data_IF_186756868186
#
_entry.id   IF_186756868186
#
_cell.length_a   1.000
_cell.length_b   1.000
_cell.length_c   1.000
_cell.angle_alpha   90.00
_cell.angle_beta   90.00
_cell.angle_gamma   90.00
#
_symmetry.space_group_name_H-M   'P 1'
#
loop_
_entity.id
_entity.type
_entity.pdbx_description
1 polymer ?
#
# COMPACT_ATOMS: atom_id res chain seq x y z
N UNK A 1 -13.74 -26.80 -14.33
CA UNK A 1 -14.22 -24.85 -14.32
C UNK A 1 -13.03 -24.44 -13.75
N UNK A 2 -11.86 -23.77 -14.25
CA UNK A 2 -11.48 -22.78 -14.22
C UNK A 2 -11.95 -21.77 -13.38
N UNK A 3 -11.68 -21.64 -12.32
CA UNK A 3 -11.82 -20.02 -11.60
C UNK A 3 -10.63 -18.97 -12.16
N UNK A 4 -11.41 -18.07 -12.82
CA UNK A 4 -10.82 -16.87 -13.16
C UNK A 4 -10.93 -16.12 -12.07
N UNK A 5 -8.87 -16.56 -11.55
CA UNK A 5 -8.74 -15.30 -10.20
C UNK A 5 -8.89 -14.47 -11.25
N UNK A 6 -9.69 -13.31 -10.76
CA UNK A 6 -9.80 -11.97 -10.85
C UNK A 6 -8.99 -11.16 -10.04
N UNK A 7 -7.81 -10.81 -10.32
CA UNK A 7 -6.76 -10.06 -9.86
C UNK A 7 -7.33 -8.61 -9.76
N UNK A 8 -7.88 -8.44 -8.18
CA UNK A 8 -8.09 -6.72 -7.87
C UNK A 8 -6.91 -6.05 -7.71
N UNK A 9 -6.85 -5.12 -8.87
CA UNK A 9 -5.93 -4.19 -8.31
C UNK A 9 -6.56 -2.89 -7.84
N UNK A 10 -5.53 -3.18 -6.77
CA UNK A 10 -5.83 -1.15 -6.57
C UNK A 10 -5.07 -0.24 -7.34
N UNK A 11 -5.39 0.54 -6.89
CA UNK A 11 -5.15 1.98 -7.36
C UNK A 11 -4.33 2.59 -6.74
N UNK A 12 -3.18 2.92 -6.14
CA UNK A 12 -2.82 3.94 -5.02
C UNK A 12 -1.67 5.62 -6.31
N UNK A 13 -1.55 6.49 -5.22
CA UNK A 13 -1.06 7.51 -5.39
C UNK A 13 0.25 7.74 -4.19
N UNK A 14 1.60 7.80 -4.88
CA UNK A 14 2.54 8.28 -3.83
C UNK A 14 3.23 9.38 -4.21
N UNK A 15 3.62 10.15 -3.28
CA UNK A 15 4.41 11.12 -3.40
C UNK A 15 5.85 11.23 -3.26
N UNK A 16 6.99 11.47 -3.38
CA UNK A 16 8.06 11.77 -3.17
C UNK A 16 8.77 13.48 -3.30
N UNK A 17 9.64 14.29 -2.68
CA UNK A 17 10.32 14.73 -2.61
C UNK A 17 11.26 14.28 -3.71
N UNK A 18 11.13 15.24 -5.00
CA UNK A 18 12.15 14.72 -6.16
C UNK A 18 12.95 15.60 -5.89
N UNK A 19 14.30 15.54 -6.39
CA UNK A 19 15.46 16.79 -7.11
C UNK A 19 15.05 17.22 -8.44
N UNK A 20 13.90 17.60 -8.66
CA UNK A 20 13.69 18.36 -9.90
C UNK A 20 14.41 19.57 -10.28
N UNK A 21 14.47 19.31 -11.75
CA UNK A 21 15.54 20.43 -11.97
C UNK A 21 14.88 20.72 -13.35
N UNK A 22 15.45 21.68 -14.13
CA UNK A 22 15.62 22.04 -15.56
C UNK A 22 16.87 22.08 -15.83
N UNK A 23 17.49 21.11 -16.70
CA UNK A 23 18.79 20.76 -17.48
C UNK A 23 19.19 22.19 -17.97
N UNK A 24 20.49 22.18 -17.83
CA UNK A 24 21.00 23.50 -18.48
C UNK A 24 21.05 22.98 -19.75
N UNK A 25 21.59 23.44 -20.62
CA UNK A 25 21.94 23.52 -21.81
C UNK A 25 23.35 23.68 -22.09
N UNK A 26 24.31 22.87 -22.55
CA UNK A 26 25.18 23.52 -23.99
C UNK A 26 24.95 24.11 -24.92
N UNK A 27 25.51 25.48 -24.78
CA UNK A 27 25.50 26.49 -26.10
C UNK A 27 24.40 27.48 -25.64
N UNK A 28 23.99 27.88 -24.60
CA UNK A 28 23.31 29.24 -24.51
C UNK A 28 21.98 29.21 -25.22
N UNK A 29 20.76 27.80 -25.60
CA UNK A 29 19.70 27.99 -25.72
C UNK A 29 18.97 27.34 -24.64
N UNK A 30 18.20 28.09 -24.31
CA UNK A 30 16.89 27.26 -22.78
C UNK A 30 16.64 26.18 -23.00
N UNK A 31 17.31 24.69 -22.01
CA UNK A 31 16.45 23.91 -21.99
C UNK A 31 15.10 23.82 -21.61
N UNK A 32 14.81 22.54 -22.70
CA UNK A 32 13.35 22.35 -22.00
C UNK A 32 12.85 20.90 -21.55
N UNK A 33 13.94 20.84 -20.85
CA UNK A 33 14.11 19.09 -20.09
C UNK A 33 14.01 18.91 -18.40
N UNK A 34 12.92 18.84 -17.97
CA UNK A 34 12.96 18.94 -16.81
C UNK A 34 13.32 16.95 -16.33
N UNK A 35 14.02 16.77 -15.05
CA UNK A 35 14.63 15.77 -14.80
C UNK A 35 14.74 15.79 -13.26
N UNK A 36 14.47 14.74 -12.88
CA UNK A 36 14.41 14.13 -11.83
C UNK A 36 13.88 13.05 -11.02
N UNK A 37 13.69 12.88 -9.31
CA UNK A 37 13.48 11.28 -9.16
C UNK A 37 11.93 11.33 -9.02
N UNK A 38 11.05 10.36 -9.84
CA UNK A 38 9.56 10.43 -9.52
C UNK A 38 9.35 9.37 -8.60
N UNK A 39 10.35 8.19 -8.19
CA UNK A 39 9.71 7.64 -6.94
C UNK A 39 11.65 7.40 -6.47
N UNK A 40 12.01 7.04 -5.33
CA UNK A 40 12.96 6.30 -4.49
C UNK A 40 12.36 4.99 -3.61
N UNK A 41 13.38 3.80 -3.35
CA UNK A 41 13.19 2.51 -2.94
C UNK A 41 13.88 2.57 -1.83
N UNK A 42 13.24 1.88 -0.89
CA UNK A 42 13.77 2.20 0.60
C UNK A 42 13.37 3.10 1.75
N UNK A 43 12.39 3.99 0.95
CA UNK A 43 12.10 5.39 1.50
C UNK A 43 11.05 5.27 2.19
N UNK A 44 10.93 5.35 4.01
CA UNK A 44 9.52 5.68 4.27
C UNK A 44 8.89 7.11 3.88
N UNK A 45 7.33 6.77 3.80
CA UNK A 45 6.44 7.45 3.55
C UNK A 45 5.96 8.23 4.33
N UNK A 46 5.20 9.49 4.59
CA UNK A 46 4.57 10.27 5.06
C UNK A 46 3.52 9.10 5.67
N UNK A 47 3.20 9.70 7.55
CA UNK A 47 1.48 8.35 7.53
C UNK A 47 0.59 8.84 6.51
N UNK A 48 0.30 7.95 6.06
CA UNK A 48 -0.97 7.68 5.03
C UNK A 48 -1.53 7.00 5.85
N UNK A 49 -3.78 7.30 5.59
CA UNK A 49 -4.78 6.54 5.85
C UNK A 49 -5.33 5.79 4.74
N UNK A 50 -5.40 4.51 4.85
CA UNK A 50 -6.61 4.06 4.32
C UNK A 50 -7.83 3.77 4.87
N UNK A 51 -8.62 3.43 4.59
CA UNK A 51 -10.38 3.06 4.90
C UNK A 51 -10.05 2.12 6.27
N UNK A 52 -9.02 1.10 6.53
CA UNK A 52 -8.76 0.40 7.55
C UNK A 52 -8.08 0.66 8.24
N UNK A 53 -6.65 1.82 7.73
CA UNK A 53 -5.70 1.58 9.45
C UNK A 53 -4.66 2.94 8.91
N UNK A 54 -3.92 3.82 9.93
CA UNK A 54 -2.71 4.50 9.39
C UNK A 54 -2.38 3.22 8.90
N UNK A 55 -0.90 3.81 7.90
CA UNK A 55 0.26 3.17 7.55
C UNK A 55 1.36 4.03 6.92
N UNK A 56 2.27 3.32 6.97
CA UNK A 56 4.00 3.61 6.39
C UNK A 56 3.84 3.14 5.32
N UNK A 57 4.01 3.73 3.68
CA UNK A 57 4.65 2.86 2.77
C UNK A 57 5.65 3.08 2.53
N UNK A 58 6.48 1.43 2.02
CA UNK A 58 7.90 1.80 1.64
C UNK A 58 7.46 0.57 0.04
N UNK A 59 8.50 1.48 -0.54
CA UNK A 59 8.54 0.72 -2.16
C UNK A 59 9.90 -0.02 -2.07
N UNK A 60 9.70 -1.27 -2.01
CA UNK A 60 11.09 -1.98 -1.42
C UNK A 60 12.26 -1.92 -3.16
N UNK A 61 13.40 -1.91 -3.19
CA UNK A 61 14.39 -2.04 -4.31
C UNK A 61 13.17 -3.37 -5.60
N UNK A 62 13.70 -2.87 -6.44
CA UNK A 62 12.96 -3.89 -7.77
C UNK A 62 11.69 -4.14 -7.66
N UNK A 63 10.82 -3.44 -6.99
CA UNK A 63 9.30 -3.00 -7.48
C UNK A 63 8.99 -2.64 -8.62
N UNK A 64 9.70 -1.80 -9.19
CA UNK A 64 9.58 -1.12 -10.59
C UNK A 64 11.08 -1.60 -11.48
N UNK A 65 10.56 -2.13 -12.77
CA UNK A 65 11.34 -2.70 -13.56
C UNK A 65 11.45 -1.56 -14.72
N UNK A 66 12.13 -2.08 -15.73
CA UNK A 66 12.09 -1.08 -17.19
C UNK A 66 11.10 -1.57 -17.74
N UNK A 67 10.81 -3.01 -17.82
CA UNK A 67 10.18 -3.88 -18.52
C UNK A 67 8.47 -3.53 -18.66
N UNK A 68 8.19 -3.34 -16.92
CA UNK A 68 6.75 -3.19 -17.19
C UNK A 68 7.03 -1.52 -17.26
N UNK A 69 7.46 -0.80 -16.68
CA UNK A 69 7.13 0.80 -17.43
C UNK A 69 7.49 1.04 -18.91
N UNK A 70 8.13 -0.19 -19.55
CA UNK A 70 7.69 0.19 -20.97
C UNK A 70 6.75 -0.36 -21.44
N UNK A 71 6.12 -0.79 -20.85
CA UNK A 71 4.54 -1.59 -21.34
C UNK A 71 3.30 -0.33 -20.57
N UNK A 72 3.59 0.47 -19.66
CA UNK A 72 2.51 1.64 -19.78
C UNK A 72 2.72 2.64 -20.85
N UNK A 73 1.29 3.46 -20.46
CA UNK A 73 1.12 4.67 -21.32
C UNK A 73 1.36 5.77 -20.04
N UNK A 74 2.26 6.26 -19.86
CA UNK A 74 2.92 6.98 -19.04
C UNK A 74 2.03 8.88 -19.36
N UNK A 75 1.34 9.56 -19.10
CA UNK A 75 1.57 11.00 -19.19
C UNK A 75 2.57 11.56 -18.10
N UNK A 76 3.54 12.65 -18.06
CA UNK A 76 4.01 13.58 -17.30
C UNK A 76 2.73 14.77 -17.08
N UNK A 77 1.97 14.42 -15.89
CA UNK A 77 0.94 15.82 -15.34
C UNK A 77 1.66 17.28 -14.49
N UNK A 78 0.69 17.96 -13.94
CA UNK A 78 0.94 18.97 -13.26
C UNK A 78 -0.27 18.82 -12.26
N UNK A 79 -0.20 18.07 -11.10
CA UNK A 79 -1.28 17.68 -10.20
C UNK A 79 -2.10 17.11 -10.73
N UNK A 80 -1.56 16.00 -11.05
CA UNK A 80 -2.43 14.81 -11.48
C UNK A 80 -3.53 15.61 -12.81
N UNK A 81 -3.64 16.56 -12.84
CA UNK A 81 -4.52 16.89 -14.18
C UNK A 81 -4.26 15.94 -15.43
N UNK A 82 -5.16 15.62 -16.36
CA UNK A 82 -4.76 14.65 -17.26
C UNK A 82 -5.55 15.96 -18.39
N UNK A 83 -5.64 16.69 -18.19
CA UNK A 83 -5.71 18.04 -19.14
C UNK A 83 -4.20 18.87 -19.27
N UNK A 84 -3.44 18.87 -18.63
CA UNK A 84 -2.15 19.62 -18.38
C UNK A 84 -1.17 18.18 -18.72
N UNK A 85 -1.33 17.84 -19.55
CA UNK A 85 0.07 16.93 -19.64
C UNK A 85 1.18 17.29 -20.73
N UNK A 86 2.48 17.50 -20.31
CA UNK A 86 3.36 18.35 -20.71
C UNK A 86 4.90 17.59 -21.52
N UNK A 87 4.76 16.22 -21.23
CA UNK A 87 5.69 14.77 -22.12
C UNK A 87 4.81 13.62 -21.29
N UNK A 88 4.88 12.93 -22.90
CA UNK A 88 4.80 11.41 -22.32
C UNK A 88 5.67 10.13 -22.57
N UNK A 89 5.31 9.00 -21.89
CA UNK A 89 6.00 7.96 -22.47
C UNK A 89 4.71 6.98 -22.95
N UNK A 90 4.57 6.21 -23.99
CA UNK A 90 3.92 5.24 -24.73
C UNK A 90 4.17 3.90 -24.97
N UNK A 91 4.76 2.86 -24.16
CA UNK A 91 5.15 1.78 -24.46
C UNK A 91 6.55 1.69 -25.02
N UNK A 92 7.52 2.86 -23.59
CA UNK A 92 8.78 3.01 -23.84
C UNK A 92 9.51 3.87 -24.39
N UNK A 93 8.15 4.62 -25.55
CA UNK A 93 8.82 5.68 -26.77
C UNK A 93 8.03 6.87 -26.26
N UNK A 94 9.00 8.19 -26.46
CA UNK A 94 7.70 9.23 -26.31
C UNK A 94 8.96 10.51 -25.88
N UNK A 95 8.40 11.72 -25.26
CA UNK A 95 9.11 12.84 -24.78
C UNK A 95 9.55 12.69 -23.59
N UNK A 96 8.66 11.84 -22.82
CA UNK A 96 9.27 11.05 -21.57
C UNK A 96 10.12 10.01 -21.53
N UNK A 97 11.40 9.63 -20.77
CA UNK A 97 11.81 9.25 -20.66
C UNK A 97 12.09 8.72 -19.30
N UNK A 98 12.59 7.09 -18.65
CA UNK A 98 12.97 6.65 -17.35
C UNK A 98 14.77 6.17 -17.24
N UNK A 99 15.06 5.79 -15.65
CA UNK A 99 16.14 5.14 -16.31
C UNK A 99 15.61 4.59 -14.43
N UNK A 100 15.49 3.46 -14.35
CA UNK A 100 15.48 2.56 -13.07
C UNK A 100 17.19 2.13 -12.50
N UNK A 101 17.20 2.95 -11.11
CA UNK A 101 18.60 2.33 -10.72
C UNK A 101 18.28 1.86 -9.35
N UNK A 102 19.29 1.83 -8.61
CA UNK A 102 19.67 1.39 -6.88
C UNK A 102 18.58 2.35 -6.27
N UNK A 103 18.88 3.69 -6.71
CA UNK A 103 17.96 4.89 -5.95
C UNK A 103 16.58 5.07 -6.21
N UNK A 104 16.03 4.28 -7.15
CA UNK A 104 14.49 4.78 -7.78
C UNK A 104 14.12 4.30 -9.26
N UNK A 105 13.79 5.41 -9.24
CA UNK A 105 13.26 5.30 -10.90
C UNK A 105 13.14 7.07 -11.17
N UNK A 106 14.36 7.26 -11.83
CA UNK A 106 14.69 9.04 -12.23
C UNK A 106 14.04 8.61 -14.07
N UNK A 107 13.29 10.20 -14.05
CA UNK A 107 12.93 10.33 -15.40
C UNK A 107 13.44 11.80 -16.00
N UNK A 108 13.36 11.93 -17.51
CA UNK A 108 13.57 13.07 -18.48
C UNK A 108 12.81 13.59 -19.02
N UNK A 109 12.32 14.62 -19.14
CA UNK A 109 11.00 15.03 -20.29
C UNK A 109 11.29 16.44 -21.18
N UNK A 110 11.11 15.95 -22.09
CA UNK A 110 11.46 16.84 -23.27
C UNK A 110 9.90 17.75 -23.25
N UNK A 111 10.05 18.51 -22.37
CA UNK A 111 8.51 19.41 -22.20
C UNK A 111 7.52 19.94 -23.31
N UNK A 112 6.58 19.95 -23.36
CA UNK A 112 5.92 20.32 -25.10
C UNK A 112 6.14 21.78 -25.02
N UNK A 113 6.10 22.24 -26.36
CA UNK A 113 5.84 24.00 -26.55
C UNK A 113 4.65 24.28 -26.39
N UNK A 114 3.90 24.33 -25.31
CA UNK A 114 2.36 25.24 -24.71
C UNK A 114 2.73 25.94 -23.43
N UNK A 115 2.31 26.63 -23.55
CA UNK A 115 1.30 27.66 -22.52
C UNK A 115 1.79 26.59 -20.92
N UNK A 116 1.17 25.56 -20.78
CA UNK A 116 1.41 24.29 -20.04
C UNK A 116 3.00 24.15 -19.43
N UNK A 117 3.14 24.00 -20.78
CA UNK A 117 5.27 23.17 -20.64
C UNK A 117 5.80 24.53 -20.07
N UNK A 118 5.54 25.79 -20.80
CA UNK A 118 5.90 26.96 -20.39
C UNK A 118 6.16 27.39 -18.50
N UNK A 119 4.93 27.37 -18.09
CA UNK A 119 4.05 27.65 -16.78
C UNK A 119 5.14 25.93 -15.94
N UNK A 120 5.21 24.73 -16.67
CA UNK A 120 5.88 24.25 -15.55
C UNK A 120 7.58 23.90 -15.99
N UNK A 121 7.97 24.71 -16.64
CA UNK A 121 9.47 24.99 -16.43
C UNK A 121 9.67 26.24 -15.60
N UNK A 122 9.09 27.30 -15.81
CA UNK A 122 9.20 28.12 -14.75
C UNK A 122 8.93 27.76 -13.35
N UNK A 123 7.79 27.12 -13.16
CA UNK A 123 7.61 26.74 -11.85
C UNK A 123 8.47 25.40 -11.09
N UNK A 124 9.12 24.90 -11.74
CA UNK A 124 10.25 24.15 -11.39
C UNK A 124 11.14 24.85 -11.23
N UNK A 125 12.17 25.96 -12.36
CA UNK A 125 12.79 26.89 -11.91
C UNK A 125 12.99 27.94 -10.68
N UNK A 126 11.78 27.91 -10.35
CA UNK A 126 11.74 28.70 -8.99
C UNK A 126 11.58 27.84 -7.74
N UNK A 127 11.58 26.55 -7.99
CA UNK A 127 11.04 25.64 -6.81
C UNK A 127 9.88 25.77 -6.53
N UNK A 128 8.43 25.83 -6.91
CA UNK A 128 7.40 25.98 -6.46
C UNK A 128 7.00 24.55 -6.83
N UNK A 129 7.24 24.22 -7.85
CA UNK A 129 7.58 22.51 -8.23
C UNK A 129 8.69 21.78 -7.57
N UNK A 130 8.87 20.92 -6.61
CA UNK A 130 9.92 20.44 -6.51
C UNK A 130 9.68 19.11 -5.80
N UNK A 131 8.49 18.74 -6.08
CA UNK A 131 8.22 16.83 -6.06
C UNK A 131 7.73 16.44 -6.99
N UNK A 132 7.41 15.25 -7.13
CA UNK A 132 6.37 14.45 -8.30
C UNK A 132 5.97 13.25 -6.83
N UNK A 133 4.80 12.81 -7.44
CA UNK A 133 4.20 12.03 -7.38
C UNK A 133 3.66 11.24 -8.55
N UNK A 134 3.02 10.40 -8.40
CA UNK A 134 2.68 8.77 -8.88
C UNK A 134 1.56 8.25 -9.11
N UNK A 135 1.04 7.22 -10.04
CA UNK A 135 -0.48 6.63 -9.50
C UNK A 135 -0.07 5.26 -10.33
N UNK A 136 -0.19 4.10 -9.41
CA UNK A 136 0.21 2.90 -9.54
C UNK A 136 -1.03 2.10 -9.52
N UNK A 137 -0.37 0.65 -9.48
CA UNK A 137 -1.68 -0.60 -9.56
C UNK A 137 -0.86 -1.61 -8.72
N UNK A 138 -1.11 -2.28 -8.06
CA UNK A 138 -0.50 -3.16 -6.97
C UNK A 138 -1.71 -4.65 -6.83
N UNK A 139 -1.31 -5.68 -7.07
CA UNK A 139 -1.97 -6.71 -6.19
C UNK A 139 -1.76 -6.46 -4.48
N UNK A 140 -2.71 -5.98 -4.12
CA UNK A 140 -3.01 -6.08 -2.57
C UNK A 140 -3.20 -8.00 -2.07
N UNK A 141 -3.57 -8.78 -2.71
CA UNK A 141 -4.10 -10.38 -2.33
C UNK A 141 -2.94 -10.98 -2.65
N UNK A 142 -1.88 -10.28 -3.42
CA UNK A 142 -0.84 -11.55 -3.57
C UNK A 142 0.00 -10.69 -2.43
N UNK A 143 0.81 -12.04 -1.41
CA UNK A 143 1.69 -11.56 -0.60
C UNK A 143 3.39 -11.95 -1.21
N UNK A 144 3.53 -12.27 -2.58
CA UNK A 144 4.66 -11.50 -3.04
C UNK A 144 4.29 -10.21 -3.57
N UNK A 145 3.61 -9.50 -3.72
CA UNK A 145 3.50 -8.42 -4.07
C UNK A 145 3.33 -6.90 -3.17
N UNK A 146 2.63 -7.48 -2.20
CA UNK A 146 2.41 -6.59 -1.18
C UNK A 146 2.53 -7.14 0.44
N UNK A 147 3.50 -6.47 1.37
CA UNK A 147 3.26 -7.52 2.72
C UNK A 147 3.02 -6.47 3.73
N UNK A 148 2.47 -6.78 5.20
CA UNK A 148 2.25 -5.34 6.37
C UNK A 148 3.00 -6.50 7.25
N UNK A 149 3.73 -5.27 8.17
CA UNK A 149 4.39 -5.78 9.52
C UNK A 149 3.93 -4.29 10.66
N UNK A 150 4.10 -4.33 11.65
CA UNK A 150 4.03 -3.24 13.11
C UNK A 150 4.95 -2.29 12.76
N UNK A 151 4.78 -1.19 12.89
CA UNK A 151 5.72 -0.31 12.80
C UNK A 151 6.42 0.39 13.91
N UNK A 152 5.56 -0.52 15.01
CA UNK A 152 5.70 0.00 16.71
C UNK A 152 5.28 1.06 16.79
N UNK A 153 4.41 1.96 15.99
CA UNK A 153 4.18 3.61 16.52
C UNK A 153 2.74 3.09 16.29
N UNK A 154 2.19 4.59 17.02
CA UNK A 154 0.94 4.95 17.39
C UNK A 154 0.41 6.15 16.68
N UNK A 155 -0.72 6.46 15.91
CA UNK A 155 -1.29 7.64 15.50
C UNK A 155 -1.88 8.06 16.82
N UNK A 156 -2.65 9.40 16.23
CA UNK A 156 -2.87 10.19 17.52
C UNK A 156 -4.06 9.77 18.21
N UNK A 157 -4.74 8.77 17.47
CA UNK A 157 -5.91 8.12 18.11
C UNK A 157 -5.84 7.01 18.91
N UNK A 158 -4.49 6.63 19.01
CA UNK A 158 -3.97 5.33 19.64
C UNK A 158 -4.37 4.31 18.57
N UNK A 159 -4.49 4.01 17.41
CA UNK A 159 -4.08 2.59 16.40
C UNK A 159 -2.86 2.93 16.33
N UNK A 160 -2.59 1.04 16.00
CA UNK A 160 -1.56 1.20 15.43
C UNK A 160 -0.94 1.58 14.23
N UNK A 161 0.01 1.85 13.74
CA UNK A 161 0.55 2.41 11.80
C UNK A 161 1.24 1.15 11.90
N UNK A 162 0.81 0.93 10.61
CA UNK A 162 1.64 -0.34 9.44
C UNK A 162 2.60 0.19 8.77
N UNK A 163 3.77 -0.78 8.72
CA UNK A 163 4.40 -0.51 7.24
C UNK A 163 3.89 -1.41 5.97
N UNK A 164 3.81 -0.74 5.11
CA UNK A 164 3.26 -1.30 4.54
C UNK A 164 4.61 -1.13 3.01
N UNK A 165 5.59 -2.91 2.89
CA UNK A 165 5.97 -3.37 1.87
C UNK A 165 5.46 -3.08 0.19
N UNK A 166 5.67 -2.63 -0.57
CA UNK A 166 5.49 -3.01 -1.88
C UNK A 166 6.57 -3.64 -2.79
N UNK A 167 6.61 -4.69 -3.22
CA UNK A 167 7.46 -5.49 -3.72
C UNK A 167 7.37 -5.38 -4.98
N UNK A 168 6.39 -5.60 -5.63
CA UNK A 168 5.72 -5.45 -7.21
C UNK A 168 5.06 -4.27 -7.23
N UNK A 169 4.84 -3.69 -8.31
CA UNK A 169 3.92 -2.71 -9.10
C UNK A 169 3.58 -3.39 -10.43
N UNK A 170 2.05 -3.53 -10.33
CA UNK A 170 2.02 -3.68 -11.72
C UNK A 170 1.63 -2.87 -12.89
N UNK A 171 1.43 -1.79 -12.87
CA UNK A 171 1.56 -1.08 -13.91
C UNK A 171 1.41 0.79 -13.23
N UNK A 172 2.16 1.33 -14.06
CA UNK A 172 2.13 2.99 -13.76
C UNK A 172 0.72 3.54 -14.49
N UNK A 173 0.04 4.69 -14.01
CA UNK A 173 -0.69 5.18 -15.05
C UNK A 173 -0.44 7.32 -15.19
N UNK A 174 0.23 7.50 -14.46
CA UNK A 174 0.98 8.78 -14.69
C UNK A 174 1.98 8.65 -13.70
N UNK A 175 3.05 9.92 -14.08
CA UNK A 175 4.15 11.09 -13.54
C UNK A 175 3.17 12.49 -13.70
N UNK A 176 3.61 13.11 -12.13
CA UNK A 176 2.90 13.88 -12.20
C UNK A 176 3.89 15.38 -11.40
N UNK A 177 4.00 16.24 -11.73
CA UNK A 177 5.10 17.54 -10.88
C UNK A 177 3.78 17.97 -9.83
N UNK A 178 4.55 18.52 -8.89
CA UNK A 178 3.61 18.61 -7.53
C UNK A 178 4.68 19.45 -6.42
N UNK A 179 4.35 20.61 -5.74
CA UNK A 179 4.96 21.37 -4.85
C UNK A 179 4.27 21.49 -3.46
N UNK A 180 3.69 19.96 -3.70
CA UNK A 180 3.23 19.78 -1.83
C UNK A 180 3.99 18.28 -2.11
N UNK A 181 4.55 17.58 -2.38
CA UNK A 181 5.40 15.80 -2.30
C UNK A 181 5.87 15.91 -0.71
N UNK A 182 6.44 16.68 -0.28
CA UNK A 182 7.12 16.31 1.51
C UNK A 182 6.35 17.06 2.13
N UNK A 183 5.18 17.50 2.52
CA UNK A 183 4.51 18.21 3.16
C UNK A 183 3.19 18.32 3.14
N UNK A 184 2.08 17.57 4.00
CA UNK A 184 0.79 17.68 4.32
C UNK A 184 0.05 16.69 3.05
N UNK A 185 -0.38 15.91 3.98
CA UNK A 185 -1.55 14.98 3.37
C UNK A 185 -1.81 14.41 1.72
N UNK A 186 -0.55 14.07 1.69
CA UNK A 186 -1.44 13.05 -0.10
C UNK A 186 -2.28 12.07 0.77
N UNK A 187 -3.63 12.10 0.60
CA UNK A 187 -4.51 11.18 0.86
C UNK A 187 -4.05 10.19 0.06
N UNK A 188 -3.13 8.66 0.19
CA UNK A 188 -3.02 8.00 -0.74
C UNK A 188 -4.51 6.76 -0.33
N UNK A 189 -5.54 8.01 -0.77
CA UNK A 189 -6.74 7.05 -0.36
C UNK A 189 -6.88 5.96 -1.69
N UNK A 190 -6.94 5.09 -1.45
CA UNK A 190 -7.64 3.64 -1.59
C UNK A 190 -8.97 4.14 -1.76
N UNK A 191 -9.93 4.80 -2.34
CA UNK A 191 -10.94 5.67 -2.23
C UNK A 191 -11.98 4.46 -1.95
N UNK A 192 -12.32 3.13 -1.54
CA UNK A 192 -13.04 1.92 -1.27
C UNK A 192 -12.07 0.73 -0.84
N UNK A 193 -12.68 0.10 -0.15
CA UNK A 193 -12.14 -1.20 0.66
C UNK A 193 -12.83 -1.92 -1.18
N UNK A 194 -11.91 -2.89 -1.49
CA UNK A 194 -12.59 -3.53 -2.70
C UNK A 194 -13.50 -4.15 -1.94
N UNK A 195 -14.88 -4.29 -3.03
CA UNK A 195 -16.26 -5.15 -2.30
C UNK A 195 -15.84 -6.57 -2.13
N UNK A 196 -16.14 -6.60 -0.94
CA UNK A 196 -16.30 -7.85 0.16
C UNK A 196 -14.67 -8.43 0.27
N UNK A 197 -13.95 -7.78 0.95
CA UNK A 197 -12.93 -7.81 1.16
C UNK A 197 -12.43 -7.06 2.22
N UNK A 198 -11.93 -7.44 3.21
CA UNK A 198 -11.14 -6.68 4.55
C UNK A 198 -10.04 -7.14 4.58
N UNK A 199 -9.02 -6.00 5.68
CA UNK A 199 -7.76 -6.23 6.56
C UNK A 199 -8.00 -7.41 7.60
N UNK A 200 -7.23 -8.41 7.30
CA UNK A 200 -6.82 -9.65 8.40
C UNK A 200 -5.59 -9.12 9.43
N UNK A 201 -5.98 -8.42 10.41
CA UNK A 201 -4.52 -7.82 11.30
C UNK A 201 -4.03 -9.56 11.55
N UNK A 202 -4.54 -10.48 12.28
CA UNK A 202 -3.89 -11.43 12.65
C UNK A 202 -3.04 -12.13 11.57
N UNK A 203 -3.38 -12.48 10.29
CA UNK A 203 -2.70 -12.97 9.87
C UNK A 203 -1.68 -11.32 8.61
N UNK A 204 -2.19 -10.42 9.07
CA UNK A 204 -1.44 -9.20 8.09
C UNK A 204 -1.54 -9.22 6.89
N UNK A 205 -2.63 -9.42 6.25
CA UNK A 205 -3.68 -9.64 4.81
C UNK A 205 -4.96 -9.55 4.80
N UNK A 206 -4.66 -9.03 3.27
CA UNK A 206 -5.85 -8.72 2.87
C UNK A 206 -6.84 -9.94 2.58
N UNK A 207 -8.14 -10.38 3.17
CA UNK A 207 -8.81 -11.24 3.05
C UNK A 207 -10.53 -11.07 2.39
N UNK A 208 -10.95 -12.31 1.90
CA UNK A 208 -12.75 -12.00 1.59
C UNK A 208 -13.10 -11.70 2.72
N UNK A 209 -14.14 -10.42 2.97
CA UNK A 209 -15.18 -10.95 4.09
C UNK A 209 -16.20 -12.43 4.06
N UNK A 210 -16.15 -13.11 3.57
CA UNK A 210 -17.04 -14.18 3.50
C UNK A 210 -16.14 -15.51 3.64
N UNK A 211 -14.69 -15.56 3.70
CA UNK A 211 -13.89 -16.32 3.94
C UNK A 211 -13.14 -15.97 5.76
N UNK A 212 -13.08 -14.75 5.76
CA UNK A 212 -13.24 -14.24 7.06
C UNK A 212 -14.10 -14.63 8.49
N UNK A 213 -15.37 -14.38 7.85
CA UNK A 213 -17.32 -14.76 8.64
C UNK A 213 -17.02 -16.00 8.91
N UNK A 214 -16.53 -16.72 7.50
CA UNK A 214 -16.40 -18.12 7.70
C UNK A 214 -15.25 -18.81 9.06
N UNK A 215 -13.91 -18.19 8.70
CA UNK A 215 -12.85 -18.89 9.90
C UNK A 215 -13.55 -18.02 11.53
N UNK A 216 -14.16 -16.90 11.58
CA UNK A 216 -14.74 -16.60 12.77
C UNK A 216 -16.08 -17.21 13.48
N UNK A 217 -16.62 -18.22 12.47
CA UNK A 217 -17.74 -19.17 12.69
C UNK A 217 -17.20 -20.35 13.34
N UNK A 218 -16.11 -20.85 12.19
CA UNK A 218 -15.49 -21.75 12.94
C UNK A 218 -14.38 -22.00 14.49
N UNK A 219 -14.50 -20.64 14.43
CA UNK A 219 -13.61 -20.37 15.51
C UNK A 219 -14.55 -20.64 16.95
N UNK A 220 -15.05 -20.00 16.95
CA UNK A 220 -16.44 -19.68 17.39
C UNK A 220 -16.79 -20.84 17.97
N UNK A 221 -17.66 -21.80 16.95
CA UNK A 221 -17.93 -22.87 16.82
C UNK A 221 -17.35 -24.20 17.90
N UNK A 222 -15.55 -23.92 17.78
CA UNK A 222 -14.69 -24.66 18.29
C UNK A 222 -14.17 -24.03 20.18
N UNK A 223 -14.47 -22.82 20.33
CA UNK A 223 -14.22 -22.16 21.38
C UNK A 223 -15.62 -22.71 22.54
N UNK A 224 -16.69 -22.54 21.80
CA UNK A 224 -18.06 -23.08 22.66
C UNK A 224 -17.58 -24.63 22.60
N UNK A 225 -17.37 -25.49 21.78
CA UNK A 225 -17.26 -27.17 22.44
C UNK A 225 -16.28 -27.25 23.00
N UNK A 226 -15.01 -26.52 23.45
CA UNK A 226 -14.04 -26.60 24.34
C UNK A 226 -14.79 -26.10 25.61
N UNK A 227 -15.08 -24.92 25.44
CA UNK A 227 -16.14 -24.85 27.16
C UNK A 227 -16.84 -25.68 27.21
N UNK A 228 -18.10 -26.46 26.47
CA UNK A 228 -18.84 -27.70 26.72
C UNK A 228 -17.97 -28.49 27.18
N UNK A 229 -17.05 -29.00 26.94
CA UNK A 229 -16.14 -30.24 26.99
C UNK A 229 -15.64 -29.92 28.66
N UNK A 230 -15.20 -28.53 29.27
CA UNK A 230 -14.80 -28.40 29.90
C UNK A 230 -15.64 -28.31 31.42
N UNK A 231 -16.84 -27.92 31.22
CA UNK A 231 -17.43 -28.02 32.10
C UNK A 231 -18.38 -29.00 31.93
N UNK A 232 -18.23 -30.22 30.99
CA UNK A 232 -18.74 -31.76 31.62
C UNK A 232 -17.61 -32.30 32.34
N UNK A 233 -16.38 -32.04 32.09
CA UNK A 233 -15.24 -32.26 32.75
C UNK A 233 -15.35 -32.16 34.73
N UNK A 234 -15.71 -30.64 34.05
CA UNK A 234 -15.49 -29.83 36.07
C UNK A 234 -17.42 -31.10 36.82
N UNK A 235 -18.22 -30.60 35.30
CA UNK A 235 -19.03 -31.50 36.35
C UNK A 235 -18.60 -33.05 36.87
N UNK A 236 -18.34 -33.88 36.17
CA UNK A 236 -18.10 -34.97 36.13
C UNK A 236 -16.87 -35.22 36.91
N UNK A 237 -15.98 -34.47 37.57
CA UNK A 237 -15.10 -34.03 38.58
C UNK A 237 -15.82 -33.68 40.45
N UNK A 238 -16.89 -33.28 40.03
CA UNK A 238 -17.88 -32.71 41.58
C UNK A 238 -18.89 -33.86 41.54
N UNK A 239 -19.17 -34.67 40.75
CA UNK A 239 -19.95 -35.85 41.08
C UNK A 239 -19.22 -36.82 41.70
N UNK A 240 -17.78 -36.99 41.23
CA UNK A 240 -17.02 -37.79 41.42
C UNK A 240 -16.53 -37.50 42.91
N UNK A 241 -16.68 -36.42 43.17
CA UNK A 241 -16.17 -35.87 44.92
C UNK A 241 -16.94 -36.11 45.78
N UNK A 242 -18.38 -36.02 45.49
CA UNK A 242 -19.63 -36.12 45.66
C UNK A 242 -20.06 -37.56 46.30
N UNK A 243 -19.67 -38.43 45.38
CA UNK A 243 -19.62 -39.62 45.61
C UNK A 243 -18.58 -40.25 46.42
N UNK A 244 -17.37 -40.13 46.65
CA UNK A 244 -16.76 -40.29 47.61
C UNK A 244 -16.92 -39.71 48.89
N UNK A 245 -17.04 -38.40 49.05
CA UNK A 245 -17.71 -38.05 49.97
C UNK A 245 -19.27 -38.91 50.76
N UNK A 246 -19.76 -39.91 49.85
CA UNK A 246 -20.90 -40.28 50.40
C UNK A 246 -21.11 -41.88 50.61
N UNK A 247 -19.59 -42.15 50.01
CA UNK A 247 -18.75 -43.78 50.28
C UNK A 247 -18.21 -43.50 51.70
N UNK A 248 -17.30 -42.29 52.25
CA UNK A 248 -16.88 -42.22 53.50
C UNK A 248 -17.98 -41.86 54.99
N UNK A 249 -19.00 -41.28 54.05
CA UNK A 249 -20.11 -41.48 55.16
C UNK A 249 -20.84 -42.53 55.28
N UNK A 250 -21.03 -43.35 54.55
CA UNK A 250 -21.33 -44.85 54.82
C UNK A 250 -20.70 -46.15 55.21
N UNK A 251 -19.37 -45.46 55.20
CA UNK A 251 -18.27 -46.41 56.17
C UNK A 251 -18.75 -45.98 57.68
N UNK A 252 -18.60 -44.70 58.09
CA UNK A 252 -18.97 -44.22 59.38
C UNK A 252 -20.23 -44.61 59.79
N UNK A 253 -21.29 -44.72 59.15
CA UNK A 253 -22.75 -45.25 59.71
C UNK A 253 -22.87 -46.86 60.12
N UNK A 254 -21.78 -47.52 59.20
CA UNK A 254 -21.83 -48.60 60.04
C UNK A 254 -20.90 -49.45 61.00
N UNK A 255 -19.99 -48.32 61.67
CA UNK A 255 -19.32 -48.71 63.01
C UNK A 255 -20.34 -48.47 63.81
#
# INVERSE_FOLDING_TARGET
>A
MERKNTTKTIRREASFQADLRVRESEGGSESRTIEGYVLKFGVRSVLLHDWWNPYYEILEPGCVTREMLDKCNIPLTMFHDRELVIARSKNGKGTLNYTVDGLGTQFNADVARTADGDKALELVRRGDLDGCSFVYSTDEMDPETVTYEESGEKDADGNDILLRHVWRIDSITDFTLTGNAAYEQTECVAREAPDGYTFDRSTMKMVREADRKALDATETKKREEEAAQQAAEKKREQVAQLRRAADTLREFINY
#
